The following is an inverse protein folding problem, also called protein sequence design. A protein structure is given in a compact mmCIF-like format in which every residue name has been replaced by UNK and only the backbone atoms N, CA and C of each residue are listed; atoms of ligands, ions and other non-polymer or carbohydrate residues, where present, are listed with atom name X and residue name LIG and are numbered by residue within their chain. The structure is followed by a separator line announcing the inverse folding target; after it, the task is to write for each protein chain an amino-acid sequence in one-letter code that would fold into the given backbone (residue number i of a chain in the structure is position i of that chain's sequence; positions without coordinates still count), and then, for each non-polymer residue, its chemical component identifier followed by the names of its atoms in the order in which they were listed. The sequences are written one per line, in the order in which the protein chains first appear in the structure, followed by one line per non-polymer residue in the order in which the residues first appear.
data_IF_462482624079
#
_entry.id   IF_462482624079
#
_cell.length_a   1.000
_cell.length_b   1.000
_cell.length_c   1.000
_cell.angle_alpha   90.00
_cell.angle_beta   90.00
_cell.angle_gamma   90.00
#
_symmetry.space_group_name_H-M   'P 1'
#
loop_
_entity.id
_entity.type
_entity.pdbx_description
1 polymer ?
#
# COMPACT_ATOMS: atom_id res chain seq x y z
N UNK A 1 0.91 27.24 -7.83
CA UNK A 1 1.30 25.97 -7.97
C UNK A 1 0.76 24.64 -7.16
N UNK A 2 0.84 23.72 -7.82
CA UNK A 2 -0.80 22.82 -7.34
C UNK A 2 -0.42 21.64 -6.62
N UNK A 3 -0.36 21.22 -5.72
CA UNK A 3 0.09 20.15 -4.71
C UNK A 3 -0.99 18.95 -4.36
N UNK A 4 -0.80 18.15 -4.31
CA UNK A 4 -1.82 17.24 -4.52
C UNK A 4 -2.10 16.84 -3.24
N UNK A 5 -3.65 17.06 -2.98
CA UNK A 5 -4.27 16.72 -2.00
C UNK A 5 -4.06 15.39 -1.32
N UNK A 6 -3.59 14.83 0.00
CA UNK A 6 -3.30 13.88 0.60
C UNK A 6 -4.86 13.08 1.13
N UNK A 7 -5.13 12.59 0.27
CA UNK A 7 -6.25 11.35 0.10
C UNK A 7 -5.70 9.89 1.01
N UNK A 8 -6.45 9.82 1.29
CA UNK A 8 -6.25 8.55 2.06
C UNK A 8 -5.98 7.33 0.96
N UNK A 9 -4.97 6.75 1.52
CA UNK A 9 -4.35 5.35 0.01
C UNK A 9 -5.43 4.82 -0.49
N UNK A 10 -6.23 4.28 0.53
CA UNK A 10 -6.87 3.49 0.17
C UNK A 10 -8.86 4.25 -0.90
N UNK A 11 -8.85 5.16 0.03
CA UNK A 11 -10.19 6.07 -0.99
C UNK A 11 -9.37 6.31 -2.05
N UNK A 12 -8.31 6.41 -2.56
CA UNK A 12 -7.40 6.91 -3.84
C UNK A 12 -7.60 5.40 -4.88
N UNK A 13 -7.63 4.16 -3.96
CA UNK A 13 -7.62 3.29 -4.96
C UNK A 13 -8.70 2.70 -5.47
N UNK A 14 -9.77 3.14 -4.37
CA UNK A 14 -10.88 2.97 -5.08
C UNK A 14 -11.92 3.90 -6.08
N UNK A 15 -11.04 4.87 -5.98
CA UNK A 15 -11.62 6.06 -7.06
C UNK A 15 -10.38 5.13 -8.65
N UNK A 16 -9.83 5.59 -8.31
CA UNK A 16 -8.88 4.77 -9.46
C UNK A 16 -9.50 3.38 -10.34
N UNK A 17 -10.34 2.45 -9.26
CA UNK A 17 -10.54 0.84 -9.42
C UNK A 17 -11.89 1.15 -10.14
N UNK A 18 -12.89 2.69 -9.83
CA UNK A 18 -14.21 2.94 -10.76
C UNK A 18 -13.43 4.11 -12.07
N UNK A 19 -12.16 3.85 -12.40
CA UNK A 19 -11.97 4.48 -13.51
C UNK A 19 -11.45 3.56 -14.76
N UNK A 20 -12.63 2.82 -15.05
CA UNK A 20 -12.54 1.63 -16.44
C UNK A 20 -11.79 2.01 -17.76
N UNK A 21 -11.25 1.04 -18.27
CA UNK A 21 -10.06 1.39 -19.23
C UNK A 21 -8.89 2.17 -19.24
N UNK A 22 -8.71 2.97 -17.69
CA UNK A 22 -7.22 3.22 -17.32
C UNK A 22 -6.17 2.31 -16.88
N UNK A 23 -5.16 2.50 -17.23
CA UNK A 23 -3.79 1.86 -16.81
C UNK A 23 -3.68 1.96 -15.36
N UNK A 24 -4.50 2.92 -14.60
CA UNK A 24 -4.42 3.24 -13.11
C UNK A 24 -5.17 2.03 -12.56
N UNK A 25 -5.99 1.71 -12.94
CA UNK A 25 -7.43 0.71 -12.92
C UNK A 25 -6.12 -0.80 -12.37
N UNK A 26 -5.63 -1.13 -13.46
CA UNK A 26 -4.68 -2.25 -13.00
C UNK A 26 -4.26 -2.01 -11.72
N UNK A 27 -3.50 -1.38 -11.80
CA UNK A 27 -2.76 -0.95 -10.21
C UNK A 27 -3.20 -0.61 -9.22
N UNK A 28 -4.63 0.11 -9.32
CA UNK A 28 -5.67 0.57 -8.03
C UNK A 28 -6.07 -1.31 -7.65
N UNK A 29 -7.04 -1.99 -8.59
CA UNK A 29 -7.28 -3.86 -8.35
C UNK A 29 -5.97 -4.34 -7.50
N UNK A 30 -4.07 -4.45 -7.83
CA UNK A 30 -3.21 -4.66 -6.98
C UNK A 30 -2.98 -4.48 -5.87
N UNK A 31 -3.18 -3.02 -5.76
CA UNK A 31 -3.37 -2.50 -4.46
C UNK A 31 -4.39 -2.96 -3.44
N UNK A 32 -5.79 -3.03 -3.91
CA UNK A 32 -6.84 -3.67 -3.59
C UNK A 32 -6.62 -5.00 -3.09
N UNK A 33 -6.25 -5.84 -3.90
CA UNK A 33 -5.40 -7.37 -3.42
C UNK A 33 -4.48 -7.26 -2.76
N UNK A 34 -3.82 -6.75 -2.00
CA UNK A 34 -2.54 -6.18 -1.30
C UNK A 34 -3.00 -6.05 0.02
N UNK A 35 -4.29 -4.95 0.23
CA UNK A 35 -5.15 -4.77 1.06
C UNK A 35 -5.73 -5.88 1.62
N UNK A 36 -6.51 -6.76 0.90
CA UNK A 36 -7.70 -7.96 1.17
C UNK A 36 -6.55 -8.65 1.97
N UNK A 37 -5.25 -9.06 1.16
CA UNK A 37 -4.45 -10.08 1.99
C UNK A 37 -3.86 -10.02 2.87
N UNK A 38 -4.10 -8.82 3.63
CA UNK A 38 -3.52 -7.93 5.51
C UNK A 38 -4.46 -8.32 5.95
N UNK A 39 -5.70 -8.55 5.86
CA UNK A 39 -7.13 -8.77 6.23
C UNK A 39 -7.30 -10.37 6.06
N UNK A 40 -6.46 -10.97 5.41
CA UNK A 40 -6.84 -12.27 5.25
C UNK A 40 -6.80 -13.33 6.30
N UNK A 41 -6.74 -14.65 6.28
CA UNK A 41 -6.52 -15.16 7.63
C UNK A 41 -5.10 -15.95 6.70
N UNK A 42 -4.28 -15.92 5.63
CA UNK A 42 -3.24 -16.06 5.22
C UNK A 42 -2.02 -15.66 5.58
N UNK A 43 -2.48 -14.20 6.13
CA UNK A 43 -1.42 -12.88 6.52
C UNK A 43 -0.38 -13.29 7.46
N UNK A 44 -0.35 -14.57 8.53
CA UNK A 44 -0.08 -15.38 9.50
C UNK A 44 0.98 -15.58 8.67
N UNK A 45 1.30 -15.68 7.20
CA UNK A 45 2.69 -16.65 6.85
C UNK A 45 3.24 -15.45 5.89
N UNK A 46 4.41 -16.00 6.34
CA UNK A 46 5.67 -14.78 5.98
C UNK A 46 5.53 -14.57 4.37
N UNK A 47 5.53 -15.56 3.67
CA UNK A 47 5.12 -14.96 2.18
C UNK A 47 3.85 -14.48 1.77
N UNK A 48 3.18 -14.56 2.25
CA UNK A 48 1.76 -13.35 2.53
C UNK A 48 1.81 -11.79 2.71
N UNK A 49 3.04 -11.74 3.80
CA UNK A 49 2.88 -10.55 4.41
C UNK A 49 4.26 -10.20 3.02
N UNK A 50 5.12 -10.84 2.59
CA UNK A 50 5.72 -10.11 1.76
C UNK A 50 5.24 -9.62 0.40
N UNK A 51 4.42 -10.76 0.07
CA UNK A 51 3.15 -10.74 -1.17
C UNK A 51 2.34 -9.30 -1.20
N UNK A 52 1.63 -9.52 0.57
CA UNK A 52 0.62 -7.90 0.11
C UNK A 52 1.75 -6.51 0.17
N UNK A 53 2.91 -6.97 1.00
CA UNK A 53 3.80 -5.66 1.14
C UNK A 53 4.12 -5.19 -0.66
N UNK A 54 4.68 -5.98 -1.53
CA UNK A 54 4.82 -5.98 -2.74
C UNK A 54 3.77 -5.42 -3.29
N UNK A 55 2.29 -6.10 -3.64
CA UNK A 55 1.39 -5.55 -4.04
C UNK A 55 0.41 -4.05 -3.71
N UNK A 56 0.76 -4.18 -2.29
CA UNK A 56 0.32 -2.91 -2.14
C UNK A 56 1.64 -1.28 -2.53
N UNK A 57 2.64 -1.92 -2.99
CA UNK A 57 4.04 -0.88 -3.14
C UNK A 57 4.07 -0.30 -4.55
N UNK A 58 2.98 -1.32 -5.44
CA UNK A 58 2.89 -1.55 -6.95
C UNK A 58 2.17 -0.34 -7.47
N UNK A 59 1.05 0.46 -6.57
CA UNK A 59 0.45 1.23 -7.22
C UNK A 59 0.82 2.26 -6.83
N UNK A 60 2.03 2.53 -6.05
CA UNK A 60 2.82 3.50 -5.49
C UNK A 60 3.56 3.77 -6.06
N UNK A 61 4.55 2.76 -6.65
CA UNK A 61 5.00 2.96 -7.57
C UNK A 61 5.09 3.59 -8.90
N UNK A 62 3.74 3.49 -9.57
CA UNK A 62 2.36 3.66 -10.77
C UNK A 62 3.34 5.06 -10.58
N UNK A 63 2.45 5.67 -9.60
CA UNK A 63 2.17 6.81 -9.24
C UNK A 63 3.42 7.62 -9.34
N UNK A 64 5.03 7.27 -8.83
CA UNK A 64 5.91 7.99 -8.65
C UNK A 64 6.73 8.34 -10.38
N UNK A 65 5.96 7.16 -11.11
CA UNK A 65 6.64 7.57 -12.71
C UNK A 65 5.50 8.61 -13.21
N UNK A 66 4.25 8.91 -12.93
CA UNK A 66 3.73 10.18 -13.39
C UNK A 66 3.70 11.23 -12.30
N UNK A 67 4.16 11.18 -11.30
CA UNK A 67 4.12 12.47 -10.19
C UNK A 67 5.66 12.86 -9.50
N UNK A 68 6.20 13.37 -9.57
CA UNK A 68 7.36 13.97 -9.11
C UNK A 68 6.99 13.94 -7.20
N UNK A 69 8.12 12.98 -6.38
CA UNK A 69 8.04 13.06 -5.09
C UNK A 69 7.68 14.15 -4.16
N UNK A 70 8.24 15.72 -4.56
CA UNK A 70 7.89 16.60 -4.30
C UNK A 70 6.67 17.47 -4.34
N UNK A 71 5.75 16.98 -4.77
CA UNK A 71 4.42 17.07 -4.67
C UNK A 71 3.36 16.27 -4.15
N UNK A 72 3.96 15.12 -3.81
CA UNK A 72 3.10 14.21 -2.33
C UNK A 72 2.79 14.93 -1.35
N UNK A 73 1.94 15.58 -0.81
CA UNK A 73 1.67 15.90 0.87
C UNK A 73 2.09 15.03 1.96
N UNK A 74 3.35 15.70 2.39
CA UNK A 74 3.96 15.17 3.60
C UNK A 74 3.35 14.41 4.47
N UNK A 75 2.42 14.67 5.03
CA UNK A 75 1.21 14.51 6.46
C UNK A 75 0.53 13.62 5.35
N UNK A 76 -0.07 13.56 4.64
CA UNK A 76 -0.87 12.86 3.97
C UNK A 76 -0.46 11.85 3.31
N UNK A 77 0.11 11.73 2.54
CA UNK A 77 0.71 10.29 1.99
C UNK A 77 2.16 10.10 2.32
N UNK A 78 3.17 10.47 2.43
CA UNK A 78 4.61 10.45 2.91
C UNK A 78 4.20 9.90 4.07
N UNK A 79 4.03 10.51 4.86
CA UNK A 79 3.81 10.06 6.55
C UNK A 79 3.27 8.55 6.88
N UNK A 80 2.21 8.11 6.26
CA UNK A 80 1.48 7.08 6.72
C UNK A 80 2.57 5.81 5.56
N UNK A 81 2.43 5.85 4.38
CA UNK A 81 3.43 5.06 3.85
C UNK A 81 4.51 4.77 4.22
N UNK A 82 5.50 5.63 4.58
CA UNK A 82 6.48 5.31 5.47
C UNK A 82 6.67 4.38 6.72
N UNK A 83 5.51 5.04 7.85
CA UNK A 83 4.66 3.82 9.06
C UNK A 83 4.18 2.66 8.31
N UNK A 84 3.66 2.80 7.42
CA UNK A 84 3.18 0.98 6.52
C UNK A 84 4.60 0.48 6.20
N UNK A 85 5.32 0.55 5.83
CA UNK A 85 6.69 0.02 5.06
C UNK A 85 7.79 -0.63 6.32
N UNK A 86 7.55 0.54 7.13
CA UNK A 86 8.24 0.27 8.55
C UNK A 86 8.02 -0.78 9.44
N UNK A 87 6.30 -0.70 9.34
CA UNK A 87 5.53 -1.99 10.10
C UNK A 87 5.79 -3.34 9.49
N UNK A 88 5.62 -3.26 7.97
CA UNK A 88 5.34 -4.34 7.12
C UNK A 88 6.67 -5.06 7.53
N UNK A 89 8.03 -4.10 7.22
CA UNK A 89 9.35 -5.39 7.43
C UNK A 89 9.38 -5.88 8.72
N UNK A 90 9.03 -5.30 9.98
CA UNK A 90 8.81 -5.11 11.11
C UNK A 90 7.94 -6.73 11.21
N UNK A 91 6.72 -6.78 10.88
CA UNK A 91 5.98 -7.78 10.66
C UNK A 91 6.71 -9.14 9.81
N UNK A 92 7.26 -9.02 8.83
CA UNK A 92 8.05 -9.65 8.23
C UNK A 92 9.11 -10.46 8.61
N UNK A 93 10.05 -9.90 9.41
CA UNK A 93 11.12 -9.85 10.10
C UNK A 93 10.67 -11.11 11.73
N UNK A 94 9.57 -10.69 12.48
CA UNK A 94 9.20 -10.71 13.73
C UNK A 94 8.41 -12.11 13.03
N UNK A 95 8.99 -13.72 14.01
CA UNK A 95 8.34 -14.51 13.67
C UNK A 95 7.17 -14.48 14.53
N UNK A 96 6.13 -15.39 13.86
CA UNK A 96 4.57 -14.86 14.58
C UNK A 96 4.40 -15.98 15.79
N UNK A 97 5.11 -16.22 15.77
CA UNK A 97 5.76 -17.83 17.05
C UNK A 97 5.85 -17.03 18.24
N UNK A 98 6.56 -15.97 18.31
CA UNK A 98 7.36 -14.82 19.39
C UNK A 98 5.82 -13.65 19.82
N UNK A 99 4.85 -13.86 18.80
CA UNK A 99 3.12 -12.76 18.74
C UNK A 99 2.44 -13.40 19.84
N UNK A 100 2.18 -14.96 19.40
CA UNK A 100 1.33 -15.83 20.46
C UNK A 100 1.61 -16.09 21.79
N UNK A 101 2.87 -15.80 22.16
CA UNK A 101 3.07 -16.19 23.17
C UNK A 101 3.15 -15.55 24.38
N UNK A 102 2.24 -14.08 24.61
CA UNK A 102 1.77 -13.64 25.32
C UNK A 102 0.39 -13.75 25.58
#
# INVERSE_FOLDING_TARGET
MGQMIGIPFIFWLIVEMADFGSERQFFAIIGILGIVLLFSKWYSKRTVKIASLILMLLPIASRFFEVPLEKFDYHGFQIPLSIYIGLSIILILVPANKLNAQ
#
